data_IF_658683131145
#
_entry.id   IF_658683131145
#
_cell.length_a   1.000
_cell.length_b   1.000
_cell.length_c   1.000
_cell.angle_alpha   90.00
_cell.angle_beta   90.00
_cell.angle_gamma   90.00
#
_symmetry.space_group_name_H-M   'P 1'
#
loop_
_entity.id
_entity.type
_entity.pdbx_description
1 polymer ?
#
# COMPACT_ATOMS: atom_id res chain seq x y z
N UNK A 1 33.03 4.10 -28.64
CA UNK A 1 32.74 2.76 -28.55
C UNK A 1 31.05 3.38 -28.60
N UNK A 2 30.33 2.90 -29.38
CA UNK A 2 28.96 3.40 -29.32
C UNK A 2 27.61 2.18 -28.56
N UNK A 3 27.47 2.14 -27.48
CA UNK A 3 26.47 1.41 -26.85
C UNK A 3 24.83 1.75 -27.72
N UNK A 4 24.84 0.65 -28.37
CA UNK A 4 23.20 1.07 -29.60
C UNK A 4 22.40 0.38 -28.79
N UNK A 5 22.34 -0.16 -27.67
CA UNK A 5 21.28 -0.49 -26.55
C UNK A 5 21.45 -0.42 -25.57
N UNK A 6 20.72 -0.02 -24.24
CA UNK A 6 20.88 0.09 -22.92
C UNK A 6 19.35 -0.50 -22.32
N UNK A 7 18.94 -1.55 -22.01
CA UNK A 7 17.58 -1.50 -21.60
C UNK A 7 17.29 -1.13 -20.34
N UNK A 8 18.11 -1.59 -19.73
CA UNK A 8 17.73 -0.63 -18.18
C UNK A 8 18.83 0.30 -17.64
N UNK A 9 18.68 1.50 -17.15
CA UNK A 9 19.22 2.81 -16.98
C UNK A 9 18.83 3.32 -15.89
N UNK A 10 19.76 3.31 -14.34
CA UNK A 10 19.52 4.51 -13.30
C UNK A 10 20.35 5.28 -13.03
N UNK A 11 19.76 6.29 -12.34
CA UNK A 11 20.79 7.74 -12.43
C UNK A 11 20.08 7.91 -10.82
N UNK A 12 21.31 8.17 -10.64
CA UNK A 12 21.34 8.49 -8.80
C UNK A 12 23.00 9.30 -8.51
N UNK A 13 22.16 10.71 -7.84
CA UNK A 13 23.29 11.41 -7.33
C UNK A 13 24.25 11.76 -8.78
N UNK A 14 23.52 11.84 -9.88
CA UNK A 14 24.30 12.21 -11.03
C UNK A 14 24.26 13.40 -11.63
N UNK A 15 25.18 14.51 -11.59
CA UNK A 15 25.42 15.92 -12.81
C UNK A 15 24.83 14.76 -14.18
N UNK A 16 23.71 15.16 -14.12
CA UNK A 16 23.71 14.78 -16.04
C UNK A 16 23.39 15.86 -16.61
N UNK A 17 24.97 16.50 -16.99
CA UNK A 17 24.94 17.30 -18.30
C UNK A 17 24.68 16.63 -19.74
N UNK A 18 23.25 17.14 -19.83
CA UNK A 18 22.85 16.62 -21.51
C UNK A 18 23.17 16.70 -22.73
N UNK A 19 24.61 15.84 -22.58
CA UNK A 19 24.86 15.91 -24.12
C UNK A 19 24.14 15.00 -24.87
N UNK A 20 23.99 15.58 -26.36
CA UNK A 20 23.17 14.95 -27.09
C UNK A 20 23.72 13.45 -27.70
N UNK A 21 23.05 12.63 -27.33
CA UNK A 21 23.53 11.31 -27.48
C UNK A 21 22.11 10.08 -27.53
N UNK A 22 22.87 8.67 -28.69
CA UNK A 22 21.43 8.05 -28.75
C UNK A 22 21.49 7.02 -28.44
N UNK A 23 20.49 7.22 -26.90
CA UNK A 23 20.51 6.08 -26.22
C UNK A 23 19.02 5.30 -26.31
N UNK A 24 18.66 4.17 -27.35
CA UNK A 24 17.32 3.66 -26.59
C UNK A 24 17.46 2.67 -25.97
N UNK A 25 16.33 3.62 -24.72
CA UNK A 25 16.28 3.03 -23.43
C UNK A 25 15.01 2.31 -23.13
N UNK A 26 15.01 0.96 -22.77
CA UNK A 26 13.49 0.03 -22.33
C UNK A 26 12.93 0.74 -21.05
N UNK A 27 13.93 0.93 -19.69
CA UNK A 27 13.68 1.71 -18.51
C UNK A 27 14.59 2.86 -18.04
N UNK A 28 13.88 3.60 -17.57
CA UNK A 28 15.02 4.72 -17.35
C UNK A 28 14.25 4.95 -15.88
N UNK A 29 15.27 5.39 -14.51
CA UNK A 29 15.05 4.94 -13.27
C UNK A 29 15.65 6.42 -12.80
N UNK A 30 15.39 7.51 -12.49
CA UNK A 30 16.28 8.96 -12.06
C UNK A 30 15.90 9.00 -10.63
N UNK A 31 16.36 8.56 -9.68
CA UNK A 31 16.54 9.22 -7.99
C UNK A 31 17.05 10.53 -7.96
N UNK A 32 16.51 11.10 -6.91
CA UNK A 32 17.14 12.52 -6.41
C UNK A 32 18.79 12.62 -6.47
N UNK A 33 19.11 13.67 -6.25
CA UNK A 33 20.82 14.40 -6.47
C UNK A 33 21.19 14.83 -7.98
N UNK A 34 19.99 15.36 -8.95
CA UNK A 34 20.14 15.61 -9.93
C UNK A 34 20.28 17.26 -10.00
N UNK A 35 21.43 17.72 -9.72
CA UNK A 35 21.87 19.41 -9.85
C UNK A 35 21.28 19.66 -11.09
N UNK A 36 20.61 19.78 -12.14
CA UNK A 36 19.94 20.19 -13.45
C UNK A 36 20.65 21.30 -13.27
N UNK A 37 21.49 22.22 -13.56
CA UNK A 37 21.65 23.39 -13.77
C UNK A 37 20.88 24.33 -14.60
N UNK A 38 20.33 25.65 -13.84
CA UNK A 38 18.73 25.80 -13.91
C UNK A 38 18.66 25.86 -15.87
N UNK A 39 17.79 25.36 -16.06
CA UNK A 39 17.18 25.31 -17.74
C UNK A 39 18.23 24.04 -18.87
N UNK A 40 18.82 23.50 -18.27
CA UNK A 40 19.34 22.53 -18.99
C UNK A 40 18.29 21.29 -19.18
N UNK A 41 17.63 21.12 -20.37
CA UNK A 41 16.46 20.04 -20.63
C UNK A 41 16.99 19.02 -20.64
N UNK A 42 17.01 17.45 -19.99
CA UNK A 42 17.50 16.24 -20.61
C UNK A 42 17.20 15.53 -22.13
N UNK A 43 17.58 15.86 -22.95
CA UNK A 43 17.41 15.20 -24.47
C UNK A 43 17.31 13.69 -24.03
N UNK A 44 16.58 13.02 -24.06
CA UNK A 44 16.61 10.93 -24.39
C UNK A 44 15.86 11.38 -26.08
N UNK A 45 17.23 10.69 -26.65
CA UNK A 45 16.59 11.08 -28.04
C UNK A 45 15.90 9.22 -28.73
N UNK A 46 15.41 8.79 -28.26
CA UNK A 46 14.39 7.88 -28.39
C UNK A 46 13.26 7.21 -27.64
N UNK A 47 12.15 8.69 -26.87
CA UNK A 47 11.67 8.26 -25.84
C UNK A 47 10.07 7.25 -26.21
N UNK A 48 9.80 7.05 -27.94
CA UNK A 48 9.35 6.00 -28.11
C UNK A 48 9.70 4.63 -28.09
N UNK A 49 11.16 4.00 -27.55
CA UNK A 49 11.07 3.01 -27.36
C UNK A 49 11.05 2.65 -25.58
N UNK A 50 10.76 3.82 -24.69
CA UNK A 50 10.78 3.54 -23.36
C UNK A 50 9.54 3.36 -22.80
N UNK A 51 9.85 2.02 -21.73
CA UNK A 51 8.24 0.95 -21.87
C UNK A 51 8.37 1.57 -19.78
N UNK A 52 9.60 2.44 -19.41
CA UNK A 52 9.31 2.17 -17.82
C UNK A 52 10.33 3.37 -17.74
N UNK A 53 9.28 4.16 -16.90
CA UNK A 53 9.89 5.28 -16.25
C UNK A 53 9.38 5.85 -14.96
N UNK A 54 10.33 5.48 -13.77
CA UNK A 54 10.17 5.90 -12.70
C UNK A 54 11.15 7.27 -12.31
N UNK A 55 11.02 8.49 -11.35
CA UNK A 55 11.43 9.74 -11.28
C UNK A 55 10.77 9.55 -10.10
N UNK A 56 11.89 9.57 -8.93
CA UNK A 56 12.44 9.71 -7.88
C UNK A 56 13.05 10.82 -7.38
N UNK A 57 12.42 12.41 -8.03
CA UNK A 57 13.19 13.92 -8.19
C UNK A 57 12.56 14.40 -6.75
N UNK A 58 13.34 15.35 -6.51
CA UNK A 58 13.71 16.55 -5.56
C UNK A 58 12.46 17.56 -6.06
N UNK A 59 12.04 18.22 -5.34
CA UNK A 59 10.95 19.75 -5.93
C UNK A 59 11.99 20.26 -7.01
N UNK A 60 11.03 20.87 -7.86
CA UNK A 60 11.09 21.86 -9.39
C UNK A 60 11.91 21.16 -10.29
N UNK A 61 12.65 19.25 -10.23
CA UNK A 61 12.86 19.15 -11.68
C UNK A 61 11.70 18.31 -12.45
N UNK A 62 10.93 17.88 -11.31
CA UNK A 62 9.74 17.07 -12.91
C UNK A 62 9.16 17.59 -14.06
N UNK A 63 8.91 18.93 -13.47
CA UNK A 63 8.60 19.54 -14.29
C UNK A 63 9.67 19.96 -16.10
N UNK A 64 10.90 20.40 -15.77
CA UNK A 64 11.99 20.26 -16.87
C UNK A 64 11.97 18.99 -17.26
N UNK A 65 11.92 17.87 -16.29
CA UNK A 65 12.45 16.88 -16.94
C UNK A 65 11.08 16.48 -18.01
N UNK A 66 9.75 16.04 -17.53
CA UNK A 66 8.78 15.60 -17.84
C UNK A 66 8.24 16.22 -19.54
N UNK A 67 8.80 18.14 -19.81
CA UNK A 67 8.90 18.89 -20.39
C UNK A 67 10.36 18.47 -21.48
N UNK A 68 11.26 17.76 -21.43
CA UNK A 68 12.48 17.34 -21.78
C UNK A 68 12.48 15.94 -22.89
N UNK A 69 11.49 15.41 -22.82
CA UNK A 69 10.76 14.59 -23.40
C UNK A 69 9.86 15.25 -24.80
N UNK A 70 9.55 16.32 -24.70
CA UNK A 70 9.33 16.72 -25.77
C UNK A 70 7.68 16.51 -26.24
N UNK A 71 6.96 17.17 -27.24
CA UNK A 71 5.54 16.68 -26.99
C UNK A 71 4.82 15.65 -27.87
N UNK A 72 5.97 15.04 -28.18
CA UNK A 72 5.57 13.48 -29.19
C UNK A 72 4.88 12.78 -28.07
N UNK A 73 4.09 11.72 -28.51
CA UNK A 73 3.33 10.75 -27.91
C UNK A 73 4.55 9.19 -27.70
N UNK A 74 4.21 9.14 -26.60
CA UNK A 74 5.27 7.87 -25.74
C UNK A 74 4.53 6.39 -25.82
N UNK A 75 4.30 5.84 -27.05
CA UNK A 75 2.83 4.90 -27.19
C UNK A 75 3.96 3.51 -26.64
N UNK A 76 4.80 3.39 -26.25
CA UNK A 76 5.16 2.36 -25.51
C UNK A 76 5.92 2.32 -24.33
N UNK A 77 4.98 3.73 -23.40
CA UNK A 77 5.37 3.97 -22.04
C UNK A 77 4.39 2.82 -21.06
N UNK A 78 4.50 1.83 -20.63
CA UNK A 78 3.72 0.86 -20.17
C UNK A 78 3.52 1.41 -18.84
N UNK A 79 4.61 1.43 -17.93
CA UNK A 79 5.10 2.00 -16.46
C UNK A 79 5.79 3.39 -16.37
N UNK A 80 4.80 4.06 -15.45
CA UNK A 80 5.03 5.30 -14.82
C UNK A 80 5.01 5.43 -13.28
N UNK A 81 6.41 5.50 -12.77
CA UNK A 81 6.18 6.23 -11.23
C UNK A 81 6.34 7.54 -11.30
N UNK A 82 5.87 8.45 -10.17
CA UNK A 82 6.41 9.81 -9.87
C UNK A 82 6.33 9.30 -8.42
N UNK A 83 7.67 10.09 -7.69
CA UNK A 83 7.09 10.88 -6.37
C UNK A 83 7.54 12.17 -6.41
N UNK A 84 6.54 12.68 -6.04
CA UNK A 84 6.19 14.23 -5.94
C UNK A 84 6.63 14.44 -4.42
N UNK A 85 7.63 15.34 -4.00
CA UNK A 85 7.55 15.79 -3.01
C UNK A 85 6.94 17.88 -3.08
N UNK A 86 6.78 18.01 -3.79
CA UNK A 86 5.56 19.36 -3.91
C UNK A 86 4.47 18.81 -4.74
N UNK A 87 3.05 19.87 -4.32
CA UNK A 87 1.77 19.59 -4.59
C UNK A 87 2.50 20.38 -6.23
N UNK A 88 2.64 21.21 -6.14
CA UNK A 88 3.17 22.58 -7.46
C UNK A 88 3.70 21.75 -8.69
N UNK A 89 3.87 20.60 -8.67
CA UNK A 89 4.70 19.95 -10.03
C UNK A 89 3.03 18.89 -10.56
N UNK A 90 1.68 18.79 -9.81
CA UNK A 90 1.09 18.27 -10.36
C UNK A 90 0.16 18.28 -11.52
N UNK A 91 0.54 19.69 -11.20
CA UNK A 91 -0.82 20.26 -12.70
C UNK A 91 -0.05 20.21 -14.37
N UNK A 92 1.70 19.79 -14.09
CA UNK A 92 2.40 19.20 -15.42
C UNK A 92 2.40 18.18 -15.61
N UNK A 93 1.88 16.79 -14.72
CA UNK A 93 1.73 15.33 -15.00
C UNK A 93 1.15 15.07 -16.01
N UNK A 94 -0.58 15.23 -15.73
CA UNK A 94 -1.87 15.42 -16.93
C UNK A 94 -1.16 15.57 -18.02
N UNK A 95 -1.09 16.94 -18.83
CA UNK A 95 -0.06 16.99 -19.97
C UNK A 95 0.73 15.89 -20.17
N UNK A 96 1.66 15.42 -19.38
CA UNK A 96 2.17 14.07 -19.63
C UNK A 96 1.70 13.25 -19.97
N UNK A 97 0.49 12.76 -19.05
CA UNK A 97 -0.27 11.52 -19.29
C UNK A 97 -0.96 11.25 -20.47
N UNK A 98 -0.92 12.60 -20.97
CA UNK A 98 -2.52 12.70 -22.62
C UNK A 98 -1.13 11.95 -23.67
N UNK A 99 -0.12 12.26 -23.13
CA UNK A 99 1.21 11.22 -24.40
C UNK A 99 1.65 10.16 -24.15
N UNK A 100 0.85 9.52 -23.41
CA UNK A 100 1.23 8.43 -22.84
C UNK A 100 -0.28 7.02 -23.10
N UNK A 101 -0.88 6.99 -24.35
CA UNK A 101 -1.75 6.25 -24.60
C UNK A 101 -1.51 4.29 -24.26
N UNK A 102 -0.12 4.11 -24.20
CA UNK A 102 -0.03 2.66 -23.51
C UNK A 102 0.48 2.68 -22.40
N UNK A 103 -0.02 3.33 -21.36
CA UNK A 103 0.20 3.26 -19.65
C UNK A 103 -0.68 2.57 -19.66
N UNK A 104 -0.04 1.33 -18.61
CA UNK A 104 -0.92 0.40 -17.97
C UNK A 104 -0.79 0.42 -16.72
N UNK A 105 0.21 1.29 -16.19
CA UNK A 105 0.68 1.47 -14.39
C UNK A 105 0.84 2.40 -14.48
N UNK A 106 0.17 3.19 -13.35
CA UNK A 106 0.59 4.32 -12.96
C UNK A 106 0.83 4.53 -11.20
N UNK A 107 1.91 5.09 -10.58
CA UNK A 107 2.25 5.20 -9.67
C UNK A 107 2.35 6.34 -9.27
N UNK A 108 1.68 7.06 -8.31
CA UNK A 108 2.47 8.70 -7.78
C UNK A 108 2.12 8.49 -6.17
N UNK A 109 3.35 8.88 -6.06
CA UNK A 109 3.75 9.02 -3.94
C UNK A 109 3.99 10.41 -4.02
N UNK A 110 3.60 10.95 -2.42
CA UNK A 110 3.49 12.22 -2.21
C UNK A 110 4.88 12.35 -0.81
N UNK A 111 5.23 12.67 -0.72
CA UNK A 111 6.34 12.71 0.71
C UNK A 111 6.02 13.41 1.71
N UNK A 112 5.32 14.28 1.15
CA UNK A 112 5.12 16.03 2.01
C UNK A 112 4.05 16.08 3.29
N UNK A 113 3.24 14.81 3.20
CA UNK A 113 1.97 14.97 3.71
C UNK A 113 1.08 16.04 4.02
N UNK A 114 0.99 16.97 2.47
CA UNK A 114 0.51 17.98 2.45
C UNK A 114 -1.15 17.32 1.88
N UNK A 115 -1.87 17.77 2.32
CA UNK A 115 -3.61 17.48 2.54
C UNK A 115 -3.93 17.38 1.80
N UNK A 116 -3.89 18.39 0.40
CA UNK A 116 -5.24 18.24 -0.95
C UNK A 116 -4.22 18.23 -1.77
N UNK A 117 -4.06 17.32 -2.88
CA UNK A 117 -3.44 17.79 -4.69
C UNK A 117 -4.60 18.10 -5.01
N UNK A 118 -4.91 18.74 -5.65
CA UNK A 118 -5.40 19.68 -6.79
C UNK A 118 -5.01 18.78 -8.04
N UNK A 119 -5.86 17.78 -8.23
CA UNK A 119 -5.76 17.26 -9.56
C UNK A 119 -6.68 17.99 -10.67
N UNK A 120 -6.22 18.64 -11.55
CA UNK A 120 -7.17 18.62 -12.88
C UNK A 120 -8.48 17.73 -13.37
N UNK A 121 -9.66 17.73 -13.97
CA UNK A 121 -10.16 17.14 -14.54
C UNK A 121 -9.92 16.44 -15.83
N UNK A 122 -9.60 15.21 -15.51
CA UNK A 122 -8.89 14.49 -16.66
C UNK A 122 -9.49 14.34 -18.02
N UNK A 123 -9.71 13.86 -19.03
CA UNK A 123 -10.11 13.78 -20.30
C UNK A 123 -10.31 11.89 -20.20
N UNK A 124 -11.51 11.68 -20.28
CA UNK A 124 -11.72 10.20 -20.39
C UNK A 124 -11.06 10.02 -21.21
N UNK A 125 -10.31 10.19 -22.17
CA UNK A 125 -9.28 9.25 -23.29
C UNK A 125 -8.30 9.47 -22.63
N UNK A 126 -7.42 9.98 -22.19
CA UNK A 126 -6.30 9.85 -20.74
C UNK A 126 -6.02 8.76 -20.51
N UNK A 127 -4.69 8.14 -20.70
CA UNK A 127 -4.52 6.68 -20.26
C UNK A 127 -5.42 5.10 -20.59
N UNK A 128 -6.06 5.46 -21.77
CA UNK A 128 -7.46 4.30 -21.96
C UNK A 128 -7.20 3.17 -21.70
N UNK A 129 -5.36 2.87 -21.58
CA UNK A 129 -5.26 0.86 -21.56
C UNK A 129 -5.07 1.07 -19.70
N UNK A 130 -4.85 1.84 -18.25
CA UNK A 130 -4.78 2.10 -17.18
C UNK A 130 -5.63 0.63 -16.65
N UNK A 131 -4.34 0.12 -16.02
CA UNK A 131 -4.89 -1.19 -15.44
C UNK A 131 -4.67 -1.33 -13.71
N UNK A 132 -3.70 -0.97 -13.47
CA UNK A 132 -3.00 -0.51 -12.35
C UNK A 132 -2.85 0.87 -11.70
N UNK A 133 -3.35 1.35 -10.63
CA UNK A 133 -3.10 2.82 -9.77
C UNK A 133 -3.03 2.87 -8.70
N UNK A 134 -1.79 3.85 -8.21
CA UNK A 134 -1.48 3.66 -6.67
C UNK A 134 -1.05 5.36 -6.78
N UNK A 135 -1.70 5.65 -6.16
CA UNK A 135 -1.37 7.28 -5.55
C UNK A 135 -2.65 7.84 -4.63
N UNK A 136 -2.68 8.89 -4.57
CA UNK A 136 -3.57 9.71 -3.55
C UNK A 136 -5.43 9.78 -3.73
N UNK A 137 -5.82 9.74 -2.91
CA UNK A 137 -7.33 9.47 -3.20
C UNK A 137 -7.89 10.48 -4.42
N UNK A 138 -7.55 11.64 -4.45
CA UNK A 138 -7.95 12.41 -5.50
C UNK A 138 -7.55 11.78 -6.65
N UNK A 139 -6.21 11.85 -7.17
CA UNK A 139 -5.66 11.42 -8.08
C UNK A 139 -6.81 9.69 -8.46
N UNK A 140 -6.89 8.50 -7.84
CA UNK A 140 -7.36 7.78 -7.51
C UNK A 140 -9.23 7.83 -8.52
N UNK A 141 -9.80 9.60 -7.40
CA UNK A 141 -11.10 9.39 -8.24
C UNK A 141 -11.33 10.23 -9.83
N UNK A 142 -10.30 11.07 -10.33
CA UNK A 142 -10.04 11.23 -11.34
C UNK A 142 -9.45 10.49 -11.96
N UNK A 143 -8.82 9.41 -12.28
CA UNK A 143 -8.68 8.41 -12.80
C UNK A 143 -9.33 7.54 -13.28
N UNK A 144 -9.67 6.57 -11.89
CA UNK A 144 -10.33 5.00 -12.11
C UNK A 144 -11.53 4.85 -13.05
N UNK A 145 -12.80 6.36 -12.54
CA UNK A 145 -14.17 6.33 -13.84
C UNK A 145 -13.99 6.30 -14.98
N UNK A 146 -15.16 5.55 -15.95
CA UNK A 146 -14.60 4.98 -17.02
C UNK A 146 -13.43 4.29 -18.03
N UNK A 147 -12.62 4.12 -16.90
CA UNK A 147 -11.11 3.61 -17.27
C UNK A 147 -11.04 1.79 -16.59
N UNK A 148 -10.33 0.78 -17.98
CA UNK A 148 -10.18 -0.70 -17.14
C UNK A 148 -9.35 -0.92 -16.37
N UNK A 149 -9.44 -0.18 -15.29
CA UNK A 149 -8.59 -0.35 -14.10
C UNK A 149 -9.19 -1.85 -12.96
N UNK A 150 -7.87 -2.48 -13.00
CA UNK A 150 -8.12 -3.36 -11.82
C UNK A 150 -7.85 -3.65 -10.35
N UNK A 151 -6.51 -3.08 -10.54
CA UNK A 151 -5.93 -2.80 -9.13
C UNK A 151 -5.75 -1.19 -9.22
N UNK A 152 -6.39 -1.43 -7.24
CA UNK A 152 -6.29 0.32 -7.17
C UNK A 152 -5.93 0.21 -5.63
N UNK A 153 -4.62 0.93 -5.27
CA UNK A 153 -3.65 1.54 -4.06
C UNK A 153 -3.81 3.05 -3.53
N UNK A 154 -4.86 3.01 -2.50
CA UNK A 154 -4.90 4.10 -2.35
C UNK A 154 -3.94 4.90 -1.52
N UNK A 155 -3.20 5.45 -1.93
CA UNK A 155 -2.20 6.19 -0.60
C UNK A 155 -2.93 7.11 0.38
N UNK A 156 -2.18 7.15 2.10
CA UNK A 156 -2.90 8.02 2.77
C UNK A 156 -2.12 9.16 2.66
N UNK A 157 -2.99 9.93 2.03
CA UNK A 157 -2.70 11.60 1.99
C UNK A 157 -2.20 12.63 3.35
N UNK A 158 -3.20 12.65 4.24
CA UNK A 158 -3.77 12.71 5.96
C UNK A 158 -4.52 12.47 6.25
N UNK A 159 -4.66 12.85 7.39
CA UNK A 159 -5.66 12.42 8.85
C UNK A 159 -7.07 12.68 8.60
N UNK A 160 -7.11 13.65 7.59
CA UNK A 160 -8.50 14.26 7.54
C UNK A 160 -9.66 13.36 6.76
N UNK A 161 -9.59 12.04 6.04
CA UNK A 161 -9.95 11.55 5.10
C UNK A 161 -10.32 10.31 5.38
N UNK A 162 -10.25 10.14 6.56
CA UNK A 162 -10.74 8.81 7.26
C UNK A 162 -12.39 8.42 7.15
N UNK A 163 -13.08 10.02 7.05
CA UNK A 163 -14.54 9.53 7.07
C UNK A 163 -15.02 9.42 5.26
N UNK A 164 -13.85 9.64 4.37
CA UNK A 164 -14.25 9.87 2.89
C UNK A 164 -13.87 8.44 2.10
N UNK A 165 -13.80 7.44 2.89
CA UNK A 165 -13.30 5.97 2.23
C UNK A 165 -14.25 5.82 1.29
N UNK A 166 -15.64 5.28 1.78
CA UNK A 166 -16.62 5.40 1.31
C UNK A 166 -16.94 5.96 -0.49
N UNK A 167 -17.24 7.72 -0.26
CA UNK A 167 -16.89 7.80 -1.42
C UNK A 167 -16.49 7.88 -2.65
N UNK A 168 -14.82 8.12 -1.95
CA UNK A 168 -13.73 7.14 -2.94
C UNK A 168 -13.64 5.90 -3.23
N UNK A 169 -14.53 4.82 -2.91
CA UNK A 169 -15.08 3.84 -3.29
C UNK A 169 -16.41 3.42 -4.41
N UNK A 170 -16.70 4.45 -3.62
CA UNK A 170 -17.67 4.44 -4.99
C UNK A 170 -17.20 4.83 -6.37
N UNK A 171 -16.39 6.10 -6.57
CA UNK A 171 -15.76 6.29 -7.75
C UNK A 171 -14.74 5.41 -7.88
N UNK A 172 -14.41 4.78 -7.50
CA UNK A 172 -13.39 3.08 -7.88
C UNK A 172 -14.23 2.14 -8.40
N UNK A 173 -15.88 2.20 -7.97
CA UNK A 173 -16.64 0.78 -8.54
C UNK A 173 -17.06 1.48 -10.10
N UNK A 174 -16.77 2.55 -10.29
CA UNK A 174 -16.94 3.10 -11.98
C UNK A 174 -15.99 2.70 -12.64
N UNK A 175 -15.17 1.60 -12.39
CA UNK A 175 -14.41 1.83 -13.19
C UNK A 175 -14.87 0.82 -14.49
N UNK A 176 -14.15 0.84 -15.62
CA UNK A 176 -14.52 -0.14 -16.74
C UNK A 176 -14.81 -2.02 -16.56
N UNK A 177 -13.75 -1.88 -15.84
CA UNK A 177 -13.61 -3.33 -15.08
C UNK A 177 -13.97 -3.53 -13.77
N UNK A 178 -14.23 -4.73 -13.32
CA UNK A 178 -14.00 -5.23 -11.96
C UNK A 178 -13.19 -5.30 -11.18
N UNK A 179 -13.10 -4.05 -10.38
CA UNK A 179 -11.65 -4.36 -9.14
C UNK A 179 -11.32 -5.86 -8.82
N UNK A 180 -10.38 -6.32 -8.76
CA UNK A 180 -9.29 -7.32 -7.84
C UNK A 180 -8.69 -7.33 -7.10
N UNK A 181 -7.78 -5.79 -7.36
CA UNK A 181 -7.08 -5.68 -6.30
C UNK A 181 -7.42 -4.27 -5.67
N UNK A 182 -7.91 -4.27 -3.97
CA UNK A 182 -8.13 -3.00 -3.53
C UNK A 182 -7.26 -2.78 -2.00
N UNK A 183 -6.17 -2.44 -2.29
CA UNK A 183 -5.77 -1.08 -0.82
C UNK A 183 -6.12 0.04 -0.59
N UNK A 184 -6.63 -0.27 0.44
CA UNK A 184 -7.61 1.22 1.32
C UNK A 184 -5.86 2.05 1.72
N UNK A 185 -6.22 3.21 2.31
CA UNK A 185 -5.67 3.88 3.04
C UNK A 185 -5.91 3.83 4.35
N UNK A 186 -5.30 4.02 5.36
CA UNK A 186 -5.39 4.01 6.68
C UNK A 186 -6.95 4.71 7.19
N UNK A 187 -7.80 3.40 7.45
CA UNK A 187 -8.90 3.66 8.31
C UNK A 187 -8.86 4.06 9.29
N UNK A 188 -9.23 5.26 10.15
CA UNK A 188 -9.14 5.51 11.14
C UNK A 188 -10.70 5.04 12.04
N UNK A 189 -11.07 4.28 13.12
CA UNK A 189 -12.25 3.33 13.60
C UNK A 189 -12.88 2.60 12.58
N UNK A 190 -12.42 2.13 11.53
CA UNK A 190 -13.39 0.93 10.65
C UNK A 190 -14.73 0.51 11.49
N UNK A 191 -15.61 1.09 10.62
CA UNK A 191 -17.35 0.64 11.56
C UNK A 191 -17.67 -0.72 10.80
N UNK A 192 -18.48 -1.59 11.08
CA UNK A 192 -19.16 -2.37 10.45
C UNK A 192 -19.96 -1.79 9.02
N UNK A 193 -20.23 -0.74 8.87
CA UNK A 193 -20.92 -0.39 8.09
C UNK A 193 -20.42 0.10 6.65
N UNK A 194 -19.70 0.85 6.78
CA UNK A 194 -18.73 1.16 5.19
C UNK A 194 -18.04 0.03 4.95
N UNK A 195 -17.04 -1.00 5.67
CA UNK A 195 -17.02 -2.28 5.53
C UNK A 195 -18.08 -2.98 4.73
N UNK A 196 -18.70 -3.18 5.28
CA UNK A 196 -19.73 -4.17 4.32
C UNK A 196 -20.53 -3.36 2.79
N UNK A 197 -20.51 -1.94 3.08
CA UNK A 197 -20.26 -1.10 1.67
C UNK A 197 -19.49 -1.62 0.79
N UNK A 198 -17.98 -1.46 1.41
CA UNK A 198 -17.09 -0.98 0.54
C UNK A 198 -16.90 -2.75 -0.20
N UNK A 199 -17.37 -4.15 0.46
CA UNK A 199 -17.05 -5.12 0.05
C UNK A 199 -18.59 -5.67 -0.74
N UNK A 200 -19.64 -4.59 -0.44
CA UNK A 200 -20.64 -4.54 -1.71
C UNK A 200 -20.17 -4.20 -3.05
N UNK A 201 -19.59 -3.17 -2.72
CA UNK A 201 -19.30 -2.50 -4.72
C UNK A 201 -18.07 -3.28 -4.79
N UNK A 202 -17.25 -4.34 -4.62
CA UNK A 202 -16.35 -5.19 -5.28
C UNK A 202 -16.54 -6.56 -5.23
N UNK A 203 -17.94 -6.95 -5.83
CA UNK A 203 -17.59 -8.60 -6.08
C UNK A 203 -16.73 -9.45 -6.13
N UNK A 204 -16.09 -8.93 -7.36
CA UNK A 204 -14.87 -9.72 -8.02
C UNK A 204 -13.71 -9.72 -7.27
N UNK A 205 -13.28 -9.63 -6.31
CA UNK A 205 -12.37 -8.90 -5.37
C UNK A 205 -11.49 -10.08 -5.01
N UNK A 206 -9.98 -10.14 -5.26
CA UNK A 206 -9.21 -10.99 -5.11
C UNK A 206 -8.61 -10.57 -4.06
N UNK A 207 -8.02 -9.57 -3.74
CA UNK A 207 -7.16 -8.86 -2.81
C UNK A 207 -7.67 -7.80 -2.13
N UNK A 208 -7.79 -7.86 -0.83
CA UNK A 208 -8.24 -7.15 -0.22
C UNK A 208 -6.77 -6.62 1.40
N UNK A 209 -6.57 -5.14 0.72
CA UNK A 209 -5.15 -4.67 1.71
C UNK A 209 -5.97 -3.48 2.63
N UNK A 210 -6.39 -3.74 4.06
CA UNK A 210 -7.18 -2.62 5.14
C UNK A 210 -6.26 -2.63 6.04
N UNK A 211 -5.73 -1.49 6.05
CA UNK A 211 -4.62 -0.58 7.14
C UNK A 211 -5.38 -0.12 8.11
N UNK A 212 -5.65 -0.26 9.13
CA UNK A 212 -6.60 0.29 10.16
C UNK A 212 -4.99 0.79 11.06
N UNK A 213 -5.79 2.61 11.34
CA UNK A 213 -5.04 3.56 12.40
C UNK A 213 -6.08 4.15 13.73
N UNK A 214 -4.84 4.56 14.29
CA UNK A 214 -5.41 5.29 15.89
C UNK A 214 -5.12 6.75 15.85
N UNK A 215 -5.67 7.11 17.02
CA UNK A 215 -5.81 9.07 16.77
C UNK A 215 -4.33 9.85 16.86
N UNK A 216 -3.32 8.62 17.41
CA UNK A 216 -2.19 9.81 17.35
C UNK A 216 -1.01 8.97 16.53
N UNK A 217 -0.57 9.82 14.99
CA UNK A 217 0.06 9.52 14.33
C UNK A 217 0.88 10.95 14.46
N UNK A 218 1.75 11.69 14.72
CA UNK A 218 2.65 11.96 14.79
C UNK A 218 4.16 11.79 13.30
N UNK A 219 3.75 12.57 12.15
CA UNK A 219 4.43 11.78 10.98
C UNK A 219 5.66 12.04 11.14
N UNK A 220 6.11 10.57 11.29
CA UNK A 220 7.41 10.16 10.62
C UNK A 220 7.56 9.75 9.33
N UNK A 221 8.89 10.31 8.92
CA UNK A 221 8.77 10.61 7.54
C UNK A 221 8.17 9.07 6.84
N UNK A 222 7.88 9.09 5.44
CA UNK A 222 7.55 8.12 4.24
C UNK A 222 8.54 7.70 4.17
N UNK A 223 9.05 6.23 4.68
CA UNK A 223 10.32 5.39 3.88
C UNK A 223 9.44 4.94 2.98
N UNK A 224 9.34 4.99 1.69
CA UNK A 224 8.64 3.79 0.66
C UNK A 224 8.47 2.27 0.98
N UNK A 225 7.43 2.11 1.27
CA UNK A 225 6.93 0.77 1.66
C UNK A 225 7.16 -0.47 0.45
N UNK A 226 7.08 -0.26 -0.44
CA UNK A 226 7.07 -0.70 -1.68
C UNK A 226 8.15 -0.94 -2.84
N UNK A 227 9.36 -0.50 -2.07
CA UNK A 227 10.90 -0.88 -2.90
C UNK A 227 11.32 -2.52 -2.35
N UNK A 228 10.55 -3.44 -1.98
CA UNK A 228 10.94 -4.45 -1.32
C UNK A 228 10.31 -5.73 -2.46
N UNK A 229 9.18 -5.23 -3.57
CA UNK A 229 9.12 -6.17 -4.35
C UNK A 229 9.75 -6.76 -5.67
N UNK A 230 10.76 -5.67 -5.75
CA UNK A 230 11.83 -5.76 -7.11
C UNK A 230 13.11 -4.90 -6.68
N UNK A 231 14.30 -5.99 -6.20
CA UNK A 231 15.35 -5.76 -6.20
C UNK A 231 16.24 -6.18 -4.89
N UNK A 232 17.26 -6.86 -4.56
CA UNK A 232 18.36 -7.12 -3.31
C UNK A 232 19.90 -6.19 -4.04
N UNK A 233 19.79 -5.14 -2.97
CA UNK A 233 20.98 -4.75 -2.80
C UNK A 233 20.82 -3.29 -1.63
N UNK A 234 21.45 -3.24 -0.34
CA UNK A 234 21.52 -2.32 0.29
C UNK A 234 22.84 -1.35 -0.09
N UNK A 235 22.81 -0.11 -0.32
CA UNK A 235 23.71 1.06 0.14
C UNK A 235 22.62 1.98 1.37
N UNK A 236 23.13 2.29 2.39
CA UNK A 236 22.38 3.30 3.13
C UNK A 236 23.85 4.65 2.92
N UNK A 237 23.07 5.63 2.57
CA UNK A 237 24.18 7.17 3.14
C UNK A 237 22.58 8.05 2.89
N UNK A 238 22.00 8.49 4.36
CA UNK A 238 21.32 9.54 4.90
C UNK A 238 22.20 10.28 5.28
N UNK A 239 21.92 11.18 4.34
CA UNK A 239 22.46 13.00 4.39
C UNK A 239 21.02 13.98 4.91
N UNK A 240 21.09 14.33 5.91
CA UNK A 240 19.77 15.64 6.36
C UNK A 240 20.32 16.82 5.81
N UNK A 241 19.27 17.30 4.66
CA UNK A 241 19.64 18.82 4.50
C UNK A 241 19.03 19.57 5.39
N UNK A 242 19.57 20.03 6.95
CA UNK A 242 18.38 20.89 7.33
C UNK A 242 19.51 22.27 7.26
N UNK A 243 18.53 23.43 6.57
CA UNK A 243 18.85 24.55 6.60
C UNK A 243 17.59 25.59 6.21
N UNK A 244 17.03 25.85 7.04
CA UNK A 244 15.95 26.88 7.07
C UNK A 244 15.67 27.58 8.62
N UNK A 245 16.77 28.61 8.53
CA UNK A 245 16.64 29.61 9.94
C UNK A 245 16.15 30.67 9.30
N UNK A 246 14.24 30.32 9.98
CA UNK A 246 13.37 31.60 9.80
C UNK A 246 13.30 32.70 11.18
N UNK A 247 14.42 33.80 10.61
CA UNK A 247 14.03 35.01 11.54
C UNK A 247 12.59 35.37 12.12
N UNK A 248 12.39 35.53 13.61
CA UNK A 248 11.84 36.28 14.28
C UNK A 248 11.28 38.05 13.49
N UNK A 249 10.01 37.58 13.36
CA UNK A 249 9.47 39.19 13.12
C UNK A 249 7.96 39.33 13.77
N UNK A 250 8.50 40.08 14.88
CA UNK A 250 7.33 41.07 15.04
C UNK A 250 5.80 40.49 15.60
N UNK A 251 5.57 40.55 17.29
CA UNK A 251 4.49 41.03 17.80
C UNK A 251 3.46 42.06 17.33
N UNK A 252 2.06 42.00 17.11
CA UNK A 252 1.48 43.51 16.96
C UNK A 252 0.36 42.67 17.36
N UNK A 253 -0.03 44.08 18.43
CA UNK A 253 -1.35 44.04 19.68
C UNK A 253 -2.58 44.68 19.06
N UNK A 254 -3.48 43.83 19.25
CA UNK A 254 -5.00 44.21 18.73
C UNK A 254 -6.23 43.14 20.22
N UNK A 255 -6.12 44.49 21.16
CA UNK A 255 -7.77 44.83 21.53
C UNK A 255 -8.66 43.88 21.53
N UNK A 256 -9.07 44.01 22.92
CA UNK A 256 -10.26 43.46 23.59
C UNK A 256 -11.74 43.87 22.76
N UNK A 257 -12.43 43.23 23.08
CA UNK A 257 -14.04 43.13 22.20
C UNK A 257 -14.53 42.55 23.72
N UNK A 258 -15.30 42.89 24.55
CA UNK A 258 -16.54 42.57 24.86
C UNK A 258 -17.56 42.48 24.27
N UNK A 259 -17.98 41.03 24.02
CA UNK A 259 -19.43 40.67 23.60
C UNK A 259 -20.25 39.59 24.56
N UNK A 260 -21.48 40.50 25.01
CA UNK A 260 -22.76 40.53 25.26
C UNK A 260 -22.97 38.65 25.52
N UNK A 261 -22.99 37.66 26.71
CA UNK A 261 -24.37 36.51 27.04
C UNK A 261 -25.50 36.74 26.24
N UNK A 262 -26.19 35.80 25.88
CA UNK A 262 -27.80 35.58 25.63
C UNK A 262 -27.92 34.59 26.79
N UNK A 263 -29.50 34.76 27.20
CA UNK A 263 -29.40 33.98 28.36
C UNK A 263 -29.68 32.37 28.45
N UNK A 264 -29.21 32.05 29.63
CA UNK A 264 -29.31 30.70 29.96
C UNK A 264 -30.88 30.32 29.87
N UNK A 265 -30.95 29.10 28.69
CA UNK A 265 -32.55 28.16 28.85
C UNK A 265 -32.11 27.33 29.74
N UNK A 266 -33.20 27.01 30.35
CA UNK A 266 -33.01 25.65 31.53
C UNK A 266 -33.94 24.31 30.80
N UNK A 267 -33.27 23.70 30.12
CA UNK A 267 -33.32 22.31 29.79
C UNK A 267 -33.80 21.24 30.73
N UNK A 268 -34.66 21.21 30.84
CA UNK A 268 -34.58 19.71 31.60
C UNK A 268 -34.05 18.51 31.48
N UNK A 269 -33.39 18.26 32.19
CA UNK A 269 -32.62 17.09 32.26
C UNK A 269 -33.61 16.09 32.42
N UNK A 270 -34.32 15.43 31.18
CA UNK A 270 -34.70 13.84 31.50
C UNK A 270 -33.58 13.17 31.30
N UNK A 271 -33.27 12.25 32.15
CA UNK A 271 -32.45 11.19 32.46
C UNK A 271 -32.56 10.19 31.51
N UNK A 272 -31.98 10.23 30.39
CA UNK A 272 -31.75 8.82 29.49
C UNK A 272 -30.91 8.14 30.04
N UNK A 273 -31.08 6.84 30.61
CA UNK A 273 -30.10 5.92 30.17
C UNK A 273 -29.16 6.53 29.05
N UNK A 274 -27.95 7.06 29.56
CA UNK A 274 -27.11 6.93 28.57
C UNK A 274 -26.53 5.21 28.21
N UNK A 275 -26.27 5.21 27.12
CA UNK A 275 -25.71 4.05 26.46
C UNK A 275 -24.30 4.19 27.03
N UNK A 276 -23.78 3.29 27.75
CA UNK A 276 -22.22 2.86 27.87
C UNK A 276 -21.11 4.12 26.83
N UNK A 277 -20.30 4.66 26.85
CA UNK A 277 -19.70 5.82 25.77
C UNK A 277 -18.79 4.38 25.11
N UNK A 278 -19.35 4.11 23.97
CA UNK A 278 -18.87 2.98 23.08
C UNK A 278 -16.97 3.95 22.53
N UNK A 279 -16.34 3.04 23.74
CA UNK A 279 -14.90 3.65 23.52
C UNK A 279 -14.57 2.84 22.17
N UNK A 280 -14.69 3.51 21.14
CA UNK A 280 -13.70 2.92 20.03
C UNK A 280 -12.65 1.63 20.10
N UNK A 281 -13.10 0.78 20.20
CA UNK A 281 -12.10 -0.38 19.89
C UNK A 281 -12.35 -0.64 18.40
N UNK A 282 -11.80 0.24 18.22
CA UNK A 282 -11.66 -0.27 16.34
C UNK A 282 -10.08 -0.69 16.14
N UNK A 283 -10.06 -1.75 16.56
CA UNK A 283 -9.17 -2.93 16.44
C UNK A 283 -9.66 -4.11 15.43
N UNK A 284 -8.15 -4.85 14.60
CA UNK A 284 -8.24 -5.96 14.06
C UNK A 284 -8.69 -7.41 14.15
N UNK A 285 -9.09 -7.47 15.79
CA UNK A 285 -9.75 -8.01 16.47
C UNK A 285 -11.39 -8.30 16.05
N UNK A 286 -11.94 -7.03 15.92
CA UNK A 286 -13.11 -6.56 14.96
C UNK A 286 -13.67 -6.92 13.97
N UNK A 287 -12.55 -6.70 13.29
CA UNK A 287 -12.52 -6.98 11.66
C UNK A 287 -12.98 -8.80 11.65
N UNK A 288 -11.81 -9.23 11.78
CA UNK A 288 -11.84 -10.34 12.06
C UNK A 288 -12.66 -11.15 12.61
N UNK A 289 -13.30 -10.54 13.92
CA UNK A 289 -14.64 -11.09 14.52
C UNK A 289 -15.57 -11.00 13.71
N UNK A 290 -15.98 -10.36 12.74
CA UNK A 290 -17.02 -9.58 12.20
C UNK A 290 -16.96 -10.85 10.40
N UNK A 291 -15.40 -10.83 10.00
CA UNK A 291 -15.61 -12.54 9.30
C UNK A 291 -15.56 -13.07 9.70
N UNK A 292 -15.25 -13.52 10.92
CA UNK A 292 -15.46 -15.36 11.15
C UNK A 292 -17.11 -15.26 11.90
N UNK A 293 -17.69 -13.97 12.40
CA UNK A 293 -19.58 -14.53 12.54
C UNK A 293 -19.59 -14.30 11.27
N UNK A 294 -19.52 -13.67 10.04
CA UNK A 294 -20.10 -13.54 8.84
C UNK A 294 -21.16 -12.56 8.61
N UNK A 295 -20.61 -11.61 9.91
CA UNK A 295 -21.22 -9.92 9.50
C UNK A 295 -20.52 -9.08 8.28
N UNK A 296 -19.21 -9.28 8.25
CA UNK A 296 -18.41 -9.22 6.86
C UNK A 296 -18.28 -10.23 6.02
N UNK A 297 -19.06 -10.48 5.01
CA UNK A 297 -18.93 -11.42 4.37
C UNK A 297 -18.07 -10.87 2.83
N UNK A 298 -16.63 -11.29 3.10
CA UNK A 298 -16.54 -11.46 1.88
C UNK A 298 -16.23 -11.87 0.50
N UNK A 299 -15.88 -11.60 -0.48
CA UNK A 299 -15.93 -11.82 -1.95
C UNK A 299 -16.01 -13.71 -1.66
N UNK A 300 -16.03 -14.38 -2.62
CA UNK A 300 -16.19 -15.51 -2.40
C UNK A 300 -14.64 -16.16 -2.99
N UNK A 301 -14.78 -15.21 -4.24
CA UNK A 301 -13.02 -15.32 -4.92
C UNK A 301 -12.34 -15.05 -4.39
N UNK A 302 -11.99 -14.53 -2.73
CA UNK A 302 -10.79 -13.52 -2.02
C UNK A 302 -9.79 -14.61 -2.02
N UNK A 303 -8.25 -13.95 -2.97
CA UNK A 303 -6.94 -14.91 -2.94
C UNK A 303 -6.72 -14.52 -1.30
N UNK A 304 -6.49 -13.19 -1.53
CA UNK A 304 -5.19 -12.69 -0.50
C UNK A 304 -6.06 -11.52 0.12
N UNK A 305 -5.76 -11.93 1.82
CA UNK A 305 -6.49 -10.90 2.94
C UNK A 305 -5.45 -10.26 3.47
N UNK A 306 -4.83 -8.97 3.40
CA UNK A 306 -3.66 -8.49 4.50
C UNK A 306 -4.63 -7.48 5.49
N UNK A 307 -4.72 -7.60 6.81
CA UNK A 307 -5.28 -6.61 7.95
C UNK A 307 -4.28 -6.01 8.77
N UNK A 308 -3.33 -5.05 8.35
CA UNK A 308 -2.69 -4.31 9.14
C UNK A 308 -3.02 -3.35 10.36
N UNK A 309 -2.48 -3.34 11.17
CA UNK A 309 -2.59 -2.50 12.44
C UNK A 309 -1.16 -1.41 12.05
N UNK A 310 -1.28 -0.06 12.00
CA UNK A 310 -0.29 1.17 12.24
C UNK A 310 0.06 1.17 13.38
N UNK A 311 1.44 1.64 13.62
CA UNK A 311 2.06 1.48 14.49
C UNK A 311 1.82 2.99 15.36
N UNK A 312 1.13 2.92 15.98
CA UNK A 312 1.71 3.56 17.66
C UNK A 312 1.07 3.44 18.95
N UNK A 313 1.90 3.09 20.42
CA UNK A 313 2.08 3.71 21.57
C UNK A 313 0.58 2.91 22.07
N UNK A 314 -0.55 2.15 21.79
CA UNK A 314 -1.12 1.50 22.92
C UNK A 314 -1.76 0.22 22.09
N UNK A 315 -0.95 -0.62 22.68
CA UNK A 315 -0.74 -2.06 22.62
C UNK A 315 -1.88 -2.50 22.72
N UNK A 316 -2.70 -2.12 23.30
CA UNK A 316 -3.48 -3.12 24.10
C UNK A 316 -4.46 -4.38 23.80
N UNK A 317 -4.45 -4.74 21.87
CA UNK A 317 -5.22 -5.84 21.79
C UNK A 317 -4.28 -6.10 20.22
N UNK A 318 -3.00 -6.64 20.45
CA UNK A 318 -2.74 -7.50 19.19
C UNK A 318 -3.06 -8.70 19.09
N UNK A 319 -3.77 -9.20 18.13
CA UNK A 319 -3.90 -10.87 18.20
C UNK A 319 -3.01 -11.79 18.64
N UNK A 320 -2.76 -12.66 19.18
CA UNK A 320 -1.83 -13.77 19.85
C UNK A 320 -1.56 -14.81 18.68
N UNK A 321 -0.23 -15.29 18.86
CA UNK A 321 0.01 -16.07 17.72
C UNK A 321 -1.29 -16.69 17.70
N UNK A 322 -1.54 -17.71 18.68
CA UNK A 322 -2.71 -18.45 18.59
C UNK A 322 -4.14 -17.82 17.94
N UNK A 323 -4.72 -16.74 18.29
CA UNK A 323 -5.74 -16.06 17.67
C UNK A 323 -5.04 -16.10 16.40
N UNK A 324 -3.77 -15.38 15.83
CA UNK A 324 -3.68 -15.49 14.55
C UNK A 324 -4.05 -16.70 14.06
N UNK A 325 -3.29 -17.77 14.49
CA UNK A 325 -3.58 -19.39 13.55
C UNK A 325 -4.95 -19.71 13.80
N UNK A 326 -5.88 -19.55 14.95
CA UNK A 326 -6.84 -20.18 14.84
C UNK A 326 -8.00 -19.23 14.02
N UNK A 327 -7.66 -17.80 13.49
CA UNK A 327 -8.33 -16.84 12.60
C UNK A 327 -8.23 -17.50 11.03
N UNK A 328 -6.81 -17.42 11.03
CA UNK A 328 -5.79 -18.38 9.58
C UNK A 328 -6.92 -19.26 9.52
N UNK A 329 -7.00 -20.77 10.28
CA UNK A 329 -7.44 -21.67 10.12
C UNK A 329 -9.21 -21.77 9.35
N UNK A 330 -9.99 -20.66 10.65
CA UNK A 330 -11.42 -21.15 10.10
C UNK A 330 -11.41 -20.06 8.66
N UNK A 331 -10.85 -18.51 8.32
CA UNK A 331 -10.98 -17.55 7.08
C UNK A 331 -10.65 -18.98 5.95
N UNK A 332 -9.14 -19.86 6.25
CA UNK A 332 -9.41 -20.81 5.64
C UNK A 332 -10.52 -22.07 4.95
N UNK A 333 -11.32 -22.39 5.91
CA UNK A 333 -12.11 -23.08 5.84
C UNK A 333 -13.22 -22.35 5.15
N UNK A 334 -13.77 -20.97 5.72
CA UNK A 334 -15.01 -20.00 4.91
C UNK A 334 -14.92 -19.55 3.48
N UNK A 335 -13.45 -19.59 3.30
CA UNK A 335 -13.13 -19.24 1.90
C UNK A 335 -12.18 -19.78 1.12
N UNK A 336 -12.31 -20.73 0.54
CA UNK A 336 -11.51 -22.02 -0.18
C UNK A 336 -10.67 -21.52 -1.03
N UNK A 337 -10.73 -20.09 -1.50
CA UNK A 337 -9.40 -19.77 -2.59
C UNK A 337 -8.53 -18.80 -1.92
N UNK A 338 -9.11 -18.95 -0.62
CA UNK A 338 -8.02 -17.98 0.45
C UNK A 338 -6.49 -18.42 0.04
N UNK A 339 -5.56 -18.22 -0.38
CA UNK A 339 -4.06 -18.62 -0.29
C UNK A 339 -3.34 -18.11 0.33
N UNK A 340 -3.58 -16.53 1.40
CA UNK A 340 -2.80 -15.68 1.74
C UNK A 340 -3.43 -14.79 2.53
N UNK A 341 -3.19 -14.76 4.03
CA UNK A 341 -3.75 -13.66 4.82
C UNK A 341 -2.19 -13.52 5.47
N UNK A 342 -2.26 -11.95 6.01
CA UNK A 342 -1.52 -11.50 6.76
C UNK A 342 -2.16 -10.47 7.96
N UNK A 343 -1.39 -10.46 8.98
CA UNK A 343 -2.01 -9.68 10.31
C UNK A 343 -0.94 -9.07 10.55
N UNK A 344 -0.95 -7.40 10.46
CA UNK A 344 0.10 -6.90 11.36
C UNK A 344 0.92 -6.28 10.81
N UNK A 345 2.06 -5.61 10.73
CA UNK A 345 2.74 -4.64 10.63
C UNK A 345 3.68 -5.21 9.39
N UNK A 346 3.54 -4.48 8.09
CA UNK A 346 4.64 -4.28 6.92
C UNK A 346 6.09 -4.25 7.48
N UNK A 347 7.33 -3.92 7.04
CA UNK A 347 8.38 -3.66 7.14
C UNK A 347 9.59 -4.05 8.20
N UNK A 348 9.13 -5.05 8.75
CA UNK A 348 9.92 -5.64 10.03
C UNK A 348 10.22 -7.30 9.04
N UNK A 349 11.88 -6.63 8.32
CA UNK A 349 12.52 -7.70 7.49
C UNK A 349 12.82 -8.62 8.81
N UNK A 350 12.27 -9.77 8.63
CA UNK A 350 12.22 -11.19 9.17
C UNK A 350 13.71 -11.63 9.23
N UNK A 351 14.66 -10.90 10.22
CA UNK A 351 16.14 -11.93 10.73
C UNK A 351 15.61 -13.01 11.12
N UNK A 352 16.15 -13.96 9.86
CA UNK A 352 15.92 -15.27 10.25
C UNK A 352 16.83 -15.78 11.62
N UNK A 353 16.61 -15.85 12.77
CA UNK A 353 17.12 -15.81 13.25
C UNK A 353 17.75 -17.47 13.16
N UNK A 354 19.26 -17.41 12.70
CA UNK A 354 20.09 -18.70 12.79
C UNK A 354 20.30 -19.44 13.57
N UNK A 355 19.97 -20.73 13.60
CA UNK A 355 19.97 -21.69 14.22
C UNK A 355 21.30 -21.87 15.21
N UNK A 356 21.51 -21.07 15.84
CA UNK A 356 22.69 -21.05 17.09
C UNK A 356 23.23 -22.34 17.25
N UNK A 357 24.17 -23.09 16.29
CA UNK A 357 25.04 -23.90 16.59
C UNK A 357 25.06 -23.67 18.22
N UNK A 358 24.98 -24.81 18.84
CA UNK A 358 25.42 -25.12 20.74
C UNK A 358 27.73 -25.06 20.00
N UNK A 359 28.15 -24.20 20.48
CA UNK A 359 29.88 -24.28 20.82
C UNK A 359 30.30 -23.35 20.82
N UNK A 360 30.59 -22.19 22.11
CA UNK A 360 31.48 -22.36 22.62
C UNK A 360 31.51 -21.20 23.71
N UNK A 361 31.94 -21.13 25.15
CA UNK A 361 31.92 -20.60 26.20
C UNK A 361 32.21 -19.61 25.90
N UNK A 362 31.46 -18.10 25.94
CA UNK A 362 31.84 -16.77 26.12
C UNK A 362 30.95 -15.85 27.43
N UNK A 363 31.65 -15.70 28.70
CA UNK A 363 30.70 -14.92 29.48
C UNK A 363 30.15 -13.83 28.90
N UNK A 364 29.38 -13.07 28.86
CA UNK A 364 28.73 -12.11 28.45
C UNK A 364 28.05 -11.19 29.62
N UNK A 365 28.09 -10.02 30.38
CA UNK A 365 27.41 -9.59 31.28
C UNK A 365 26.18 -8.93 30.85
N UNK A 366 25.14 -9.23 31.12
CA UNK A 366 23.98 -8.47 30.53
C UNK A 366 23.43 -6.84 30.70
N UNK A 367 23.40 -6.77 29.31
CA UNK A 367 22.49 -5.28 29.03
C UNK A 367 21.03 -6.28 29.07
N UNK A 368 20.27 -5.33 29.68
CA UNK A 368 18.42 -6.17 29.56
C UNK A 368 17.98 -5.86 27.67
N UNK A 369 17.92 -7.25 27.49
CA UNK A 369 17.07 -6.85 26.08
C UNK A 369 16.11 -7.08 26.36
N UNK A 370 15.06 -5.73 25.80
CA UNK A 370 13.86 -5.53 25.49
C UNK A 370 13.15 -6.59 24.87
N UNK A 371 12.05 -7.03 25.25
CA UNK A 371 11.40 -8.53 25.01
C UNK A 371 10.57 -7.61 23.49
N UNK A 372 11.20 -7.33 22.37
CA UNK A 372 9.89 -7.01 21.24
C UNK A 372 9.25 -7.92 21.00
N UNK A 373 7.68 -7.59 20.90
CA UNK A 373 7.16 -8.33 20.54
C UNK A 373 7.27 -9.30 19.16
N UNK A 374 7.46 -10.80 19.11
CA UNK A 374 7.66 -11.61 17.66
C UNK A 374 6.42 -11.04 17.28
N UNK A 375 6.24 -10.55 16.06
CA UNK A 375 5.36 -10.48 14.55
C UNK A 375 5.18 -11.95 14.45
N UNK A 376 4.29 -12.20 13.43
CA UNK A 376 3.87 -13.77 12.55
C UNK A 376 3.49 -13.12 11.87
N UNK A 377 4.01 -13.20 10.43
CA UNK A 377 3.80 -13.93 8.94
C UNK A 377 3.13 -15.09 8.91
N UNK A 378 1.70 -15.68 9.21
CA UNK A 378 1.39 -16.99 8.97
C UNK A 378 1.00 -16.86 7.31
N UNK A 379 2.35 -17.34 6.27
CA UNK A 379 1.81 -17.82 5.13
C UNK A 379 1.21 -18.87 5.13
N UNK A 380 -0.22 -19.24 4.86
CA UNK A 380 -1.16 -20.42 4.33
C UNK A 380 -0.85 -20.72 2.85
N UNK A 381 0.53 -20.75 2.17
CA UNK A 381 1.30 -21.31 1.40
C UNK A 381 0.66 -22.91 1.12
N UNK A 382 -1.13 -22.72 0.63
CA UNK A 382 -1.73 -23.75 0.32
C UNK A 382 -0.47 -24.66 -0.74
N UNK A 383 0.50 -25.35 -0.26
CA UNK A 383 1.04 -26.25 -1.11
C UNK A 383 0.13 -26.90 -2.13
N UNK A 384 0.40 -26.02 -3.30
CA UNK A 384 -0.67 -26.83 -4.24
C UNK A 384 -0.47 -28.15 -4.32
N UNK A 385 -1.53 -28.70 -4.47
CA UNK A 385 -1.46 -30.48 -4.38
C UNK A 385 -1.29 -31.17 -5.68
N UNK A 386 -0.83 -30.94 -5.89
CA UNK A 386 -0.59 -31.57 -7.42
C UNK A 386 -1.11 -32.38 -8.37
N UNK A 387 -1.46 -32.07 -9.52
CA UNK A 387 -2.58 -32.27 -10.12
C UNK A 387 -2.61 -34.07 -10.02
N UNK A 388 -3.63 -34.24 -9.11
CA UNK A 388 -3.62 -35.92 -8.78
C UNK A 388 -4.12 -36.60 -10.47
N UNK A 389 -2.65 -37.42 -11.03
CA UNK A 389 -2.79 -38.04 -12.16
C UNK A 389 -3.90 -39.26 -11.79
N UNK A 390 -4.45 -38.78 -13.59
CA UNK A 390 -5.80 -39.71 -13.33
C UNK A 390 -5.21 -41.24 -12.89
N UNK A 391 -6.16 -41.89 -11.84
CA UNK A 391 -5.75 -43.17 -11.37
C UNK A 391 -5.39 -44.11 -12.57
N UNK A 392 -4.30 -45.04 -12.22
CA UNK A 392 -4.26 -45.82 -13.07
C UNK A 392 -5.56 -46.99 -13.30
N UNK A 393 -6.12 -47.53 -14.03
CA UNK A 393 -7.63 -48.45 -14.26
C UNK A 393 -6.41 -49.79 -13.79
N UNK A 394 -7.28 -50.12 -12.13
CA UNK A 394 -6.70 -50.92 -11.38
C UNK A 394 -7.98 -52.05 -11.56
N UNK A 395 -7.57 -53.00 -12.00
CA UNK A 395 -8.83 -54.56 -11.73
C UNK A 395 -9.42 -54.30 -10.31
N UNK A 396 -10.88 -54.66 -9.73
CA UNK A 396 -11.30 -54.58 -8.89
C UNK A 396 -11.03 -56.48 -7.88
N UNK A 397 -10.48 -56.05 -6.93
CA UNK A 397 -10.61 -57.11 -6.06
C UNK A 397 -11.06 -56.96 -4.98
N UNK A 398 -11.70 -56.76 -4.64
CA UNK A 398 -12.77 -56.74 -3.12
C UNK A 398 -12.60 -57.13 -2.20
N UNK A 399 -11.38 -56.76 -0.73
CA UNK A 399 -11.76 -57.46 0.58
C UNK A 399 -12.29 -56.49 1.65
N UNK A 400 -13.17 -56.57 2.14
CA UNK A 400 -14.36 -55.45 3.10
C UNK A 400 -13.54 -55.83 4.47
N UNK A 401 -12.88 -55.16 5.50
CA UNK A 401 -13.43 -55.23 7.11
C UNK A 401 -13.55 -53.93 7.21
N UNK A 402 -14.86 -53.51 7.72
CA UNK A 402 -15.11 -52.19 8.36
C UNK A 402 -14.17 -51.65 9.82
N UNK A 403 -13.88 -50.63 9.65
CA UNK A 403 -13.51 -49.94 10.95
C UNK A 403 -14.79 -49.03 11.48
N UNK A 404 -15.78 -49.34 12.37
CA UNK A 404 -16.71 -48.76 12.40
C UNK A 404 -16.56 -46.72 13.05
N UNK A 405 -15.17 -46.49 13.63
CA UNK A 405 -15.43 -44.73 14.47
C UNK A 405 -14.49 -44.36 13.93
N UNK A 406 -14.06 -43.67 12.61
CA UNK A 406 -13.95 -42.41 12.24
C UNK A 406 -13.67 -41.76 11.16
N UNK A 407 -15.10 -40.63 11.32
CA UNK A 407 -15.16 -39.70 10.00
C UNK A 407 -14.84 -38.27 10.54
N UNK A 408 -14.39 -38.06 9.75
CA UNK A 408 -13.38 -36.18 9.61
C UNK A 408 -12.51 -36.07 8.84
N UNK A 409 -12.57 -35.36 7.67
CA UNK A 409 -10.97 -34.71 7.08
C UNK A 409 -10.04 -34.52 8.20
N UNK A 410 -8.64 -34.79 8.00
CA UNK A 410 -7.46 -34.53 8.43
C UNK A 410 -7.04 -32.88 7.74
N UNK A 411 -7.19 -31.93 8.48
CA UNK A 411 -6.25 -30.75 8.27
C UNK A 411 -5.04 -31.29 9.08
N UNK A 412 -4.08 -31.20 7.90
CA UNK A 412 -2.55 -31.08 8.38
C UNK A 412 -2.06 -29.73 8.60
N UNK A 413 -2.57 -28.90 9.63
CA UNK A 413 -1.29 -27.92 9.96
C UNK A 413 0.01 -27.76 10.10
N UNK A 414 0.41 -27.72 9.46
CA UNK A 414 2.35 -27.88 9.11
C UNK A 414 2.69 -26.80 9.80
N UNK A 415 3.36 -26.75 11.07
CA UNK A 415 3.78 -26.24 12.00
C UNK A 415 5.33 -25.98 11.31
N UNK A 416 5.68 -25.30 10.46
CA UNK A 416 7.14 -25.66 10.07
C UNK A 416 8.21 -25.38 11.18
N UNK A 417 8.65 -26.53 11.74
CA UNK A 417 9.68 -26.11 12.15
C UNK A 417 10.75 -27.11 11.63
N UNK A 418 11.92 -26.14 11.19
CA UNK A 418 12.72 -26.73 10.50
C UNK A 418 13.79 -27.10 10.75
N UNK A 419 14.30 -28.73 11.56
CA UNK A 419 15.25 -29.38 11.92
C UNK A 419 15.73 -30.31 11.01
N UNK A 420 17.06 -29.78 10.42
CA UNK A 420 18.08 -31.30 9.99
C UNK A 420 19.25 -30.23 10.67
N UNK A 421 20.25 -31.02 11.33
CA UNK A 421 20.63 -32.39 11.42
C UNK A 421 20.22 -32.71 13.03
#
# INVERSE_FOLDING_TARGET
MSLTRLDDLTLSDCDIVARKGFLALGSLTIKSGLDTAEGESLQIASPESLRALNLDLCHSQIHPLLTGFGPGILPQLVHLSITFRDVGDSDKVFPFLDRCPGLESLEILTSTGQSTLQFPVVHSGTVPLLRTLTGPPELIQSLTPNRPVTGVTVLSTNRDHSDDVLPLCMEISRSARPIQSLVLPVIDYPTLGPLVAIVGLFPDLRELHIVIGGDEFTVLGSHSWWEHASSPADTRSVDLCDDAVFDDMAADDISDTESDEPPTVIRAHTKERSAPPVSGNSDIHYIVRWILGGLLSLSPGIEVLLLEQQKERSWSRQLSLTEQQQAVAALSLMYPHLCQVQFGRPGNNWKRTGTGTAGSGGSWKGDAESSTPQQSRIIVEKLASPPLAPPPLARTSITERPDPNRRGPSLRVVTVQAGWY
#
